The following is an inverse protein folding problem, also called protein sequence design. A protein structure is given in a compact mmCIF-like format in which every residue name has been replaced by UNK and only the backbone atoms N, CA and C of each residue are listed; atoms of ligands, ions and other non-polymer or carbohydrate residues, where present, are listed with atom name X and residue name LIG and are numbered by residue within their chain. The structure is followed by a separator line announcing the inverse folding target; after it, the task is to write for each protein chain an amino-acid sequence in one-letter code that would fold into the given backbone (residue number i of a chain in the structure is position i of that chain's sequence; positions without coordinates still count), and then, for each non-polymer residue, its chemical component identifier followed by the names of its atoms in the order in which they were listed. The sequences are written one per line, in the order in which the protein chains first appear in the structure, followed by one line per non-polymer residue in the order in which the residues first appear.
data_IF_189073329388
#
_entry.id   IF_189073329388
#
_cell.length_a   1.000
_cell.length_b   1.000
_cell.length_c   1.000
_cell.angle_alpha   90.00
_cell.angle_beta   90.00
_cell.angle_gamma   90.00
#
_symmetry.space_group_name_H-M   'P 1'
#
loop_
_entity.id
_entity.type
_entity.pdbx_description
1 polymer ?
#
# COMPACT_ATOMS: atom_id res chain seq x y z
N UNK A 1 31.45 8.21 -1.01
CA UNK A 1 32.00 6.48 -2.32
C UNK A 1 30.39 6.30 -2.56
N UNK A 2 30.17 6.27 -4.43
CA UNK A 2 28.98 5.74 -4.71
C UNK A 2 28.93 4.45 -4.71
N UNK A 3 28.20 3.95 -3.86
CA UNK A 3 27.81 2.18 -3.95
C UNK A 3 27.33 1.96 -5.59
N UNK A 4 28.27 0.63 -6.08
CA UNK A 4 28.12 0.12 -7.25
C UNK A 4 26.77 -0.56 -7.86
N UNK A 5 26.18 -0.31 -8.78
CA UNK A 5 24.80 -1.19 -9.11
C UNK A 5 25.02 -2.81 -8.60
N UNK A 6 25.66 -3.41 -9.11
CA UNK A 6 26.42 -5.02 -8.21
C UNK A 6 26.00 -5.10 -6.97
N UNK A 7 26.97 -3.88 -6.37
CA UNK A 7 26.73 -3.82 -4.61
C UNK A 7 25.26 -3.53 -4.47
N UNK A 8 24.33 -2.76 -4.93
CA UNK A 8 23.11 -2.50 -4.58
C UNK A 8 22.26 -3.37 -4.56
N UNK A 9 21.77 -4.45 -5.73
CA UNK A 9 21.21 -5.42 -5.80
C UNK A 9 21.70 -6.83 -5.18
N UNK A 10 23.37 -7.27 -4.81
CA UNK A 10 23.69 -8.30 -3.87
C UNK A 10 22.70 -7.63 -2.48
N UNK A 11 23.11 -6.46 -1.93
CA UNK A 11 22.87 -6.58 -0.54
C UNK A 11 21.10 -6.12 -0.33
N UNK A 12 20.41 -5.58 -1.43
CA UNK A 12 18.98 -5.82 -1.50
C UNK A 12 18.42 -7.13 -1.59
N UNK A 13 19.41 -8.38 -2.47
CA UNK A 13 18.39 -9.24 -2.26
C UNK A 13 18.66 -10.49 -1.19
N UNK A 14 19.77 -9.95 -0.59
CA UNK A 14 19.78 -10.59 1.23
C UNK A 14 18.81 -10.02 2.16
N UNK A 15 17.85 -11.33 2.20
CA UNK A 15 16.82 -10.97 3.07
C UNK A 15 16.90 -11.28 4.88
N UNK A 16 17.97 -11.60 4.90
CA UNK A 16 17.78 -12.09 6.54
C UNK A 16 17.93 -10.75 7.65
N UNK A 17 18.41 -9.99 6.97
CA UNK A 17 18.22 -8.49 7.94
C UNK A 17 17.91 -7.53 7.15
N UNK A 18 17.38 -6.12 7.96
CA UNK A 18 16.85 -5.13 6.92
C UNK A 18 18.23 -4.15 6.51
N UNK A 19 18.49 -4.32 4.85
CA UNK A 19 19.73 -3.63 4.55
C UNK A 19 19.53 -2.39 4.63
N UNK A 20 19.96 -1.76 6.06
CA UNK A 20 19.26 -0.18 6.48
C UNK A 20 20.41 1.01 5.15
N UNK A 21 21.74 0.45 5.67
CA UNK A 21 22.60 1.22 5.26
C UNK A 21 22.52 1.48 3.41
N UNK A 22 22.32 0.46 2.85
CA UNK A 22 22.10 0.50 1.20
C UNK A 22 20.43 1.16 0.54
N UNK A 23 19.55 1.15 1.56
CA UNK A 23 18.08 1.36 1.51
C UNK A 23 18.55 2.70 1.65
N UNK A 24 19.17 3.51 2.90
CA UNK A 24 19.44 4.89 3.22
C UNK A 24 20.35 5.45 2.09
N UNK A 25 21.29 4.73 1.82
CA UNK A 25 22.18 4.90 0.28
C UNK A 25 21.78 5.08 -0.93
N UNK A 26 20.59 5.02 -1.34
CA UNK A 26 19.48 4.41 -2.42
C UNK A 26 18.33 6.17 -2.32
N UNK A 27 18.25 6.05 -1.01
CA UNK A 27 16.92 7.05 -0.50
C UNK A 27 17.79 8.22 -1.20
N UNK A 28 18.95 8.29 -0.53
CA UNK A 28 19.88 9.60 -1.14
C UNK A 28 19.98 9.76 -2.50
N UNK A 29 20.41 9.35 -3.17
CA UNK A 29 20.69 9.36 -4.66
C UNK A 29 19.60 8.76 -5.76
N UNK A 30 18.67 9.70 -5.71
CA UNK A 30 17.40 9.37 -6.26
C UNK A 30 17.44 8.86 -8.06
N UNK A 31 18.02 10.02 -8.49
CA UNK A 31 18.57 9.70 -10.25
C UNK A 31 19.41 8.06 -10.03
N UNK A 32 19.81 7.71 -9.78
CA UNK A 32 20.67 6.15 -9.47
C UNK A 32 19.49 5.27 -9.36
N UNK A 33 19.07 5.78 -8.01
CA UNK A 33 18.23 4.52 -7.33
C UNK A 33 16.99 4.45 -8.69
N UNK A 34 16.11 5.41 -9.52
CA UNK A 34 15.13 5.73 -10.31
C UNK A 34 16.16 4.65 -11.63
N UNK A 35 17.20 5.39 -11.97
CA UNK A 35 17.82 4.52 -13.26
C UNK A 35 18.04 2.94 -13.19
N UNK A 36 18.27 2.58 -11.85
CA UNK A 36 18.37 1.32 -11.92
C UNK A 36 17.20 0.62 -11.92
N UNK A 37 15.98 0.55 -10.28
CA UNK A 37 14.56 0.29 -10.42
C UNK A 37 13.72 0.56 -11.59
N UNK A 38 13.58 1.78 -12.41
CA UNK A 38 12.98 1.60 -13.67
C UNK A 38 13.16 0.49 -14.59
N UNK A 39 14.87 1.03 -14.76
CA UNK A 39 15.22 0.13 -15.95
C UNK A 39 14.82 -1.50 -15.18
N UNK A 40 14.41 -2.33 -14.05
CA UNK A 40 14.56 -4.00 -13.65
C UNK A 40 12.97 -3.52 -14.25
N UNK A 41 11.84 -2.75 -13.74
CA UNK A 41 10.22 -2.77 -14.22
C UNK A 41 10.65 -2.92 -15.97
N UNK A 42 11.23 -2.63 -16.69
CA UNK A 42 11.17 -2.47 -18.09
C UNK A 42 11.36 -3.64 -18.10
N UNK A 43 12.44 -4.18 -17.88
CA UNK A 43 13.03 -5.96 -18.16
C UNK A 43 11.90 -7.13 -17.46
N UNK A 44 11.19 -6.83 -16.41
CA UNK A 44 9.94 -7.75 -16.50
C UNK A 44 9.07 -7.28 -17.53
N UNK A 45 8.67 -6.48 -18.02
CA UNK A 45 7.37 -6.24 -19.42
C UNK A 45 7.94 -6.73 -20.34
N UNK A 46 9.05 -6.21 -21.02
CA UNK A 46 9.91 -6.71 -22.37
C UNK A 46 10.06 -8.31 -22.63
N UNK A 47 10.51 -8.83 -21.29
CA UNK A 47 10.62 -10.73 -21.02
C UNK A 47 12.19 -11.18 -20.71
N UNK A 48 13.42 -10.37 -21.26
CA UNK A 48 14.50 -10.71 -20.15
C UNK A 48 13.93 -10.80 -18.94
N UNK A 49 14.23 -12.35 -18.69
CA UNK A 49 14.33 -12.74 -17.16
C UNK A 49 14.95 -12.50 -16.15
N UNK A 50 14.59 -11.94 -14.94
CA UNK A 50 15.44 -11.09 -13.98
C UNK A 50 16.29 -12.33 -13.42
N UNK A 51 17.70 -12.46 -12.93
CA UNK A 51 18.12 -13.17 -11.88
C UNK A 51 17.24 -13.11 -11.01
N UNK A 52 17.70 -14.28 -9.76
CA UNK A 52 17.07 -14.47 -8.73
C UNK A 52 17.28 -13.15 -7.64
N UNK A 53 18.63 -12.56 -7.97
CA UNK A 53 18.90 -11.41 -7.13
C UNK A 53 18.35 -10.05 -7.19
N UNK A 54 18.23 -10.16 -9.01
CA UNK A 54 17.61 -8.68 -9.32
C UNK A 54 15.97 -8.86 -8.90
N UNK A 55 15.66 -10.05 -9.00
CA UNK A 55 13.79 -10.04 -8.65
C UNK A 55 13.71 -9.51 -7.19
N UNK A 56 14.84 -10.25 -6.16
CA UNK A 56 14.67 -10.03 -4.87
C UNK A 56 15.00 -8.66 -4.35
N UNK A 57 15.88 -8.07 -5.21
CA UNK A 57 16.03 -6.82 -4.92
C UNK A 57 15.32 -5.40 -5.92
N UNK A 58 14.42 -5.90 -6.63
CA UNK A 58 13.39 -5.46 -6.97
C UNK A 58 12.06 -5.54 -6.01
N UNK A 59 11.86 -6.05 -5.35
CA UNK A 59 11.06 -5.70 -4.00
C UNK A 59 10.92 -4.49 -3.73
N UNK A 60 12.48 -4.32 -3.12
CA UNK A 60 13.17 -3.27 -2.13
C UNK A 60 13.04 -2.00 -2.82
N UNK A 61 13.61 -2.33 -4.41
CA UNK A 61 13.71 -1.40 -5.69
C UNK A 61 11.97 -0.37 -5.61
N UNK A 62 11.09 -1.38 -5.71
CA UNK A 62 9.79 -0.50 -6.07
C UNK A 62 9.42 0.37 -4.46
N UNK A 63 9.67 -0.38 -3.76
CA UNK A 63 9.57 0.42 -2.58
C UNK A 63 10.20 1.94 -2.08
N UNK A 64 11.58 1.46 -2.39
CA UNK A 64 12.31 2.69 -2.77
C UNK A 64 11.50 4.03 -4.02
N UNK A 65 11.54 3.31 -5.10
CA UNK A 65 10.41 4.44 -5.77
C UNK A 65 9.50 5.23 -5.40
N UNK A 66 8.49 4.16 -4.90
CA UNK A 66 7.33 4.91 -3.98
C UNK A 66 7.76 5.42 -2.83
N UNK A 67 8.67 5.52 -1.89
CA UNK A 67 9.35 6.35 -0.71
C UNK A 67 9.79 7.93 -1.61
N UNK A 68 10.57 7.95 -2.84
CA UNK A 68 11.34 8.95 -3.49
C UNK A 68 10.23 9.40 -4.16
N UNK A 69 9.01 9.03 -4.59
CA UNK A 69 7.74 9.69 -5.10
C UNK A 69 7.86 9.76 -6.66
N UNK A 70 8.69 8.70 -7.03
CA UNK A 70 9.40 8.16 -8.63
C UNK A 70 8.15 8.14 -9.66
N UNK A 71 7.59 9.38 -9.63
CA UNK A 71 6.25 9.17 -10.82
C UNK A 71 6.54 8.17 -12.02
N UNK A 72 7.68 7.88 -12.47
CA UNK A 72 7.86 6.89 -13.67
C UNK A 72 7.86 6.30 -13.67
N UNK A 73 7.59 5.42 -12.16
CA UNK A 73 7.52 4.38 -12.34
C UNK A 73 6.50 3.41 -11.88
N UNK A 74 5.77 4.35 -11.76
CA UNK A 74 4.44 3.99 -11.93
C UNK A 74 3.67 3.14 -13.08
N UNK A 75 3.53 3.49 -14.29
CA UNK A 75 3.08 3.13 -15.32
C UNK A 75 3.70 1.88 -15.64
N UNK A 76 4.80 1.42 -15.63
CA UNK A 76 5.53 0.02 -15.65
C UNK A 76 5.20 -0.92 -14.99
N UNK A 77 5.32 -0.47 -13.65
CA UNK A 77 4.52 -0.98 -12.20
C UNK A 77 2.87 -1.69 -12.65
N UNK A 78 2.23 -0.66 -13.15
CA UNK A 78 0.56 -0.89 -13.32
C UNK A 78 0.80 -2.09 -14.22
N UNK A 79 1.61 -2.26 -15.78
CA UNK A 79 1.60 -3.21 -16.67
C UNK A 79 2.28 -4.43 -16.25
N UNK A 80 2.91 -4.54 -15.24
CA UNK A 80 3.34 -5.80 -14.53
C UNK A 80 1.91 -6.73 -13.70
N UNK A 81 1.83 -5.03 -12.99
CA UNK A 81 0.11 -5.79 -12.10
C UNK A 81 -0.77 -6.53 -12.69
N UNK A 82 -0.90 -5.85 -14.64
CA UNK A 82 -2.19 -6.38 -14.85
C UNK A 82 -2.46 -7.38 -15.80
N UNK A 83 -1.18 -7.63 -16.12
CA UNK A 83 -0.49 -8.37 -17.27
C UNK A 83 0.88 -9.96 -16.94
N UNK A 84 1.19 -9.50 -15.78
CA UNK A 84 2.01 -10.55 -15.43
C UNK A 84 1.91 -10.79 -13.97
N UNK A 85 1.12 -12.01 -13.79
CA UNK A 85 0.60 -12.32 -12.83
C UNK A 85 1.55 -12.94 -11.95
N UNK A 86 2.54 -14.25 -12.56
CA UNK A 86 3.22 -14.72 -12.32
C UNK A 86 4.74 -14.02 -11.83
N UNK A 87 4.86 -13.04 -12.45
CA UNK A 87 6.10 -11.88 -11.85
C UNK A 87 5.64 -11.36 -10.93
N UNK A 88 4.31 -10.85 -10.68
CA UNK A 88 3.75 -9.84 -9.58
C UNK A 88 4.11 -10.66 -8.74
N UNK A 89 3.41 -11.86 -8.52
CA UNK A 89 4.15 -12.88 -6.99
C UNK A 89 5.27 -12.96 -6.55
N UNK A 90 6.25 -13.50 -8.29
CA UNK A 90 7.64 -13.59 -7.32
C UNK A 90 8.09 -12.36 -7.01
N UNK A 91 7.63 -11.56 -7.52
CA UNK A 91 8.48 -9.98 -6.85
C UNK A 91 7.90 -9.40 -6.06
N UNK A 92 6.39 -9.83 -5.67
CA UNK A 92 5.89 -8.80 -4.38
C UNK A 92 5.22 -10.08 -3.83
N UNK A 93 4.61 -10.81 -4.28
CA UNK A 93 3.78 -12.02 -3.41
C UNK A 93 2.20 -11.40 -2.64
N UNK A 94 1.74 -12.37 -2.59
CA UNK A 94 0.29 -11.95 -1.86
C UNK A 94 0.48 -11.13 -0.30
N UNK A 95 0.69 -11.39 0.32
CA UNK A 95 1.14 -10.46 1.57
C UNK A 95 1.48 -9.21 1.13
N UNK A 96 2.45 -8.88 0.52
CA UNK A 96 2.99 -7.42 0.19
C UNK A 96 1.68 -6.78 -0.70
N UNK A 97 1.46 -7.49 -1.63
CA UNK A 97 -0.13 -7.07 -2.88
C UNK A 97 -1.07 -6.56 -1.18
N UNK A 98 -1.51 -7.12 -0.68
CA UNK A 98 -2.52 -6.87 0.01
C UNK A 98 -2.15 -5.99 1.32
N UNK A 99 -0.89 -5.61 1.44
CA UNK A 99 -0.23 -4.49 2.80
C UNK A 99 0.70 -3.62 2.16
N UNK A 100 1.13 -3.59 1.60
CA UNK A 100 2.45 -1.87 1.12
C UNK A 100 2.16 -2.15 -0.42
N UNK A 101 1.10 -2.46 -1.37
CA UNK A 101 1.21 -1.96 -2.47
C UNK A 101 0.11 -0.99 -2.60
N UNK A 102 -1.15 -0.85 -1.70
CA UNK A 102 -1.81 0.24 -1.57
C UNK A 102 -1.24 1.30 -1.44
N UNK A 103 0.05 1.68 -0.50
CA UNK A 103 0.49 2.38 0.33
C UNK A 103 1.72 2.86 -0.87
N UNK A 104 2.30 2.08 -2.13
CA UNK A 104 2.64 2.17 -2.60
C UNK A 104 2.53 2.91 -3.89
N UNK A 105 1.18 2.56 -4.24
CA UNK A 105 0.76 3.14 -4.93
C UNK A 105 0.00 4.52 -4.97
N UNK A 106 -0.66 4.99 -3.36
CA UNK A 106 -0.66 6.20 -3.06
C UNK A 106 0.46 7.06 -3.08
N UNK A 107 1.70 6.81 -2.88
CA UNK A 107 2.74 7.18 -3.30
C UNK A 107 3.79 7.79 -4.84
N UNK A 108 3.00 7.01 -5.40
CA UNK A 108 3.85 6.68 -6.81
C UNK A 108 2.66 7.64 -7.65
N UNK A 109 1.28 7.83 -7.44
CA UNK A 109 0.41 8.33 -8.29
C UNK A 109 -0.38 9.11 -7.69
N UNK A 110 -0.05 10.08 -6.78
CA UNK A 110 -0.67 10.93 -6.64
C UNK A 110 -1.42 11.97 -7.99
N UNK A 111 -2.65 12.28 -7.48
CA UNK A 111 -4.17 12.41 -9.07
C UNK A 111 -4.15 11.73 -9.74
N UNK A 112 -3.67 10.07 -10.08
CA UNK A 112 -3.99 9.49 -10.48
C UNK A 112 -5.58 8.92 -10.26
N UNK A 113 -6.27 9.14 -9.72
CA UNK A 113 -7.92 8.84 -9.42
C UNK A 113 -8.71 8.06 -10.56
N UNK A 114 -8.66 8.55 -11.60
CA UNK A 114 -8.99 8.27 -13.03
C UNK A 114 -8.75 6.95 -13.01
N UNK A 115 -7.26 6.59 -13.12
CA UNK A 115 -7.01 5.38 -13.36
C UNK A 115 -6.68 4.08 -12.67
N UNK A 116 -6.90 4.73 -11.23
CA UNK A 116 -7.31 3.75 -10.04
C UNK A 116 -8.23 3.37 -10.35
N UNK A 117 -9.37 4.10 -10.25
CA UNK A 117 -11.11 3.56 -10.41
C UNK A 117 -10.59 2.73 -11.44
N UNK A 118 -10.45 3.15 -12.97
CA UNK A 118 -10.50 2.30 -14.33
C UNK A 118 -9.91 0.54 -13.68
N UNK A 119 -8.97 0.83 -13.15
CA UNK A 119 -8.23 -0.46 -12.81
C UNK A 119 -8.83 -1.19 -12.27
N UNK A 120 -9.51 -0.79 -10.76
CA UNK A 120 -10.06 -1.49 -10.00
C UNK A 120 -11.39 -2.26 -10.32
N UNK A 121 -12.09 -1.50 -11.15
CA UNK A 121 -13.25 -1.49 -11.92
C UNK A 121 -13.18 -2.29 -12.87
N UNK A 122 -12.47 -2.51 -13.95
CA UNK A 122 -12.80 -2.91 -15.44
C UNK A 122 -11.72 -3.72 -15.86
N UNK A 123 -10.19 -3.76 -15.03
CA UNK A 123 -9.19 -4.71 -15.50
C UNK A 123 -9.29 -5.96 -15.37
N UNK A 124 -8.25 -7.05 -16.24
CA UNK A 124 -8.36 -8.64 -15.89
C UNK A 124 -7.52 -8.30 -14.72
N UNK A 125 -6.97 -7.94 -13.85
CA UNK A 125 -6.10 -8.01 -13.27
C UNK A 125 -6.64 -9.00 -11.31
N UNK A 126 -5.85 -10.08 -10.85
CA UNK A 126 -6.35 -10.58 -9.42
C UNK A 126 -7.07 -9.59 -8.68
N UNK A 127 -7.72 -9.54 -8.19
CA UNK A 127 -8.91 -9.52 -7.19
C UNK A 127 -7.96 -8.76 -6.01
N UNK A 128 -6.95 -9.20 -5.28
CA UNK A 128 -6.18 -8.75 -4.73
C UNK A 128 -5.89 -7.37 -5.02
N UNK A 129 -4.51 -7.48 -6.48
CA UNK A 129 -4.11 -6.17 -6.77
C UNK A 129 -5.51 -4.76 -7.00
N UNK A 130 -7.08 -5.60 -7.61
CA UNK A 130 -7.92 -4.42 -7.28
C UNK A 130 -8.32 -3.74 -6.34
N UNK A 131 -8.16 -4.69 -5.19
CA UNK A 131 -8.28 -4.11 -4.10
C UNK A 131 -7.88 -3.19 -3.44
N UNK A 132 -6.03 -3.33 -3.99
CA UNK A 132 -5.20 -2.23 -3.65
C UNK A 132 -5.34 -0.88 -4.20
N UNK A 133 -5.94 -1.22 -5.62
CA UNK A 133 -6.33 0.39 -6.27
C UNK A 133 -7.75 0.68 -6.12
N UNK A 134 -8.44 -0.26 -5.40
CA UNK A 134 -9.68 0.61 -4.42
C UNK A 134 -8.89 1.40 -2.96
N UNK A 135 -8.43 0.67 -2.70
CA UNK A 135 -7.70 1.42 -1.60
C UNK A 135 -7.03 3.11 -2.04
N UNK A 136 -5.91 3.06 -2.86
CA UNK A 136 -5.47 4.07 -3.49
C UNK A 136 -6.44 4.61 -4.03
N UNK A 137 -7.41 4.63 -4.63
CA UNK A 137 -8.82 5.46 -5.05
C UNK A 137 -9.36 6.54 -3.85
N UNK A 138 -9.62 4.82 -2.82
CA UNK A 138 -10.15 5.71 -1.41
C UNK A 138 -9.28 6.97 -0.83
N UNK A 139 -8.16 6.51 -1.16
CA UNK A 139 -7.18 7.78 -0.63
C UNK A 139 -7.22 8.92 -1.67
N UNK A 140 -7.17 9.08 -2.40
CA UNK A 140 -7.67 10.05 -3.21
C UNK A 140 -9.03 10.84 -2.81
N UNK A 141 -9.51 10.22 -2.74
CA UNK A 141 -10.75 11.15 -1.78
C UNK A 141 -11.09 11.58 -1.12
N UNK A 142 -10.34 10.59 0.09
CA UNK A 142 -9.94 11.56 1.66
C UNK A 142 -9.10 12.92 1.54
N UNK A 143 -8.42 12.31 0.45
CA UNK A 143 -7.29 13.74 0.09
C UNK A 143 -7.82 14.80 -0.78
N UNK A 144 -9.03 14.74 -1.15
CA UNK A 144 -9.94 15.52 -2.26
C UNK A 144 -9.63 16.02 -3.10
N UNK A 145 -8.28 15.10 -3.51
CA UNK A 145 -8.29 15.27 -4.90
C UNK A 145 -9.43 14.58 -6.08
N UNK A 146 -10.16 13.75 -5.69
CA UNK A 146 -11.86 13.41 -6.12
C UNK A 146 -12.88 13.38 -4.99
N UNK A 147 -13.71 14.51 -5.54
CA UNK A 147 -14.82 15.19 -4.70
C UNK A 147 -15.58 13.89 -4.34
N UNK A 148 -16.61 14.36 -3.13
CA UNK A 148 -17.01 12.84 -2.33
C UNK A 148 -18.19 12.93 -3.20
N UNK A 149 -18.91 13.69 -3.79
CA UNK A 149 -19.92 13.57 -4.73
C UNK A 149 -19.93 12.74 -5.71
N UNK A 150 -18.74 13.05 -6.76
CA UNK A 150 -17.85 12.00 -7.86
C UNK A 150 -17.78 10.63 -7.24
N UNK A 151 -17.33 10.78 -5.98
CA UNK A 151 -16.67 9.48 -5.54
C UNK A 151 -18.15 8.57 -4.98
N UNK A 152 -19.58 8.86 -4.43
CA UNK A 152 -20.57 8.50 -4.21
C UNK A 152 -21.41 7.95 -5.57
N UNK A 153 -21.47 9.36 -6.34
CA UNK A 153 -21.84 8.74 -7.49
C UNK A 153 -21.20 7.73 -8.63
N UNK A 154 -20.10 7.29 -8.59
CA UNK A 154 -19.42 6.36 -8.76
C UNK A 154 -19.42 5.00 -7.73
N UNK A 155 -19.52 4.92 -6.63
CA UNK A 155 -19.63 3.90 -5.91
C UNK A 155 -21.21 3.35 -5.85
N UNK A 156 -22.21 4.35 -6.46
CA UNK A 156 -23.52 3.70 -6.74
C UNK A 156 -23.76 3.13 -8.06
N UNK A 157 -23.32 3.54 -8.51
CA UNK A 157 -23.13 3.35 -10.01
C UNK A 157 -22.26 1.71 -10.32
N UNK A 158 -21.16 1.41 -9.64
CA UNK A 158 -20.60 0.28 -9.97
C UNK A 158 -21.09 -1.17 -9.52
N UNK A 159 -22.40 -1.31 -9.06
CA UNK A 159 -22.75 -2.84 -9.13
C UNK A 159 -23.58 -2.81 -10.05
N UNK A 160 -23.98 -2.13 -11.10
CA UNK A 160 -24.39 -2.12 -12.46
C UNK A 160 -23.06 -2.57 -13.74
N UNK A 161 -21.95 -1.91 -13.14
CA UNK A 161 -20.85 -2.18 -14.29
C UNK A 161 -19.85 -3.58 -13.67
N UNK A 162 -20.05 -3.36 -12.72
CA UNK A 162 -18.90 -4.38 -12.24
C UNK A 162 -18.91 -5.16 -12.86
N UNK A 163 -18.08 -6.47 -13.66
CA UNK A 163 -18.06 -7.89 -14.35
C UNK A 163 -17.07 -7.95 -13.15
N UNK A 164 -18.07 -8.80 -12.34
CA UNK A 164 -17.54 -9.60 -10.89
C UNK A 164 -18.18 -10.51 -10.67
N UNK A 165 -18.07 -11.88 -10.66
CA UNK A 165 -19.06 -13.05 -10.09
C UNK A 165 -19.31 -12.40 -8.47
N UNK A 166 -20.21 -12.89 -8.02
CA UNK A 166 -21.15 -12.92 -7.17
C UNK A 166 -20.48 -13.52 -5.82
N UNK A 167 -19.71 -14.18 -5.68
CA UNK A 167 -18.95 -14.49 -4.74
C UNK A 167 -17.61 -14.06 -4.77
N UNK A 168 -17.49 -12.80 -5.61
CA UNK A 168 -16.04 -12.38 -5.79
C UNK A 168 -15.95 -11.31 -4.41
N UNK A 169 -14.36 -11.25 -4.15
CA UNK A 169 -13.77 -10.76 -3.21
C UNK A 169 -14.26 -9.26 -3.12
N UNK A 170 -14.30 -8.73 -4.59
CA UNK A 170 -14.03 -7.52 -5.37
C UNK A 170 -15.48 -6.69 -4.53
N UNK A 171 -16.63 -7.57 -3.95
CA UNK A 171 -18.04 -6.69 -3.62
C UNK A 171 -17.58 -6.45 -1.99
N UNK A 172 -16.81 -7.16 -1.28
CA UNK A 172 -16.23 -6.80 -0.01
C UNK A 172 -15.30 -5.45 -0.31
N UNK A 173 -14.06 -5.35 -0.84
CA UNK A 173 -13.44 -4.17 -1.50
C UNK A 173 -14.15 -2.74 -2.18
N UNK A 174 -15.05 -3.25 -2.73
CA UNK A 174 -16.13 -2.31 -3.29
C UNK A 174 -17.09 -1.43 -1.76
N UNK A 175 -17.49 -2.68 -0.53
CA UNK A 175 -18.41 -2.03 0.35
C UNK A 175 -17.22 -1.93 1.62
N UNK A 176 -15.90 -1.88 1.39
CA UNK A 176 -15.22 -1.54 2.34
C UNK A 176 -14.91 0.01 1.91
N UNK A 177 -14.67 0.83 0.62
CA UNK A 177 -14.39 2.32 0.35
C UNK A 177 -15.76 2.75 0.63
N UNK A 178 -17.37 1.89 0.91
CA UNK A 178 -18.07 3.04 1.26
C UNK A 178 -18.06 3.35 2.68
N UNK A 179 -17.79 1.99 3.66
CA UNK A 179 -17.29 2.16 5.04
C UNK A 179 -16.06 2.99 5.31
N UNK A 180 -15.28 2.93 4.71
CA UNK A 180 -13.66 4.04 4.84
C UNK A 180 -14.64 5.66 4.55
N UNK A 181 -14.92 5.62 3.63
CA UNK A 181 -15.39 6.97 3.58
C UNK A 181 -16.60 7.11 4.35
N UNK A 182 -17.10 6.66 5.06
CA UNK A 182 -18.72 6.87 5.64
C UNK A 182 -19.58 6.86 5.29
N UNK A 183 -19.80 6.83 3.84
CA UNK A 183 -21.00 6.71 2.83
C UNK A 183 -22.50 5.86 3.07
N UNK A 184 -23.04 6.70 4.11
CA UNK A 184 -24.52 5.86 5.02
C UNK A 184 -25.41 5.62 4.08
N UNK A 185 -25.79 6.58 3.07
CA UNK A 185 -26.22 6.88 1.97
C UNK A 185 -26.56 5.76 0.98
N UNK A 186 -24.98 4.95 0.82
CA UNK A 186 -25.02 4.08 -0.11
C UNK A 186 -25.39 2.83 0.49
N UNK A 187 -25.50 2.60 1.91
CA UNK A 187 -25.98 1.20 2.32
C UNK A 187 -27.10 0.34 1.80
N UNK A 188 -28.46 1.41 1.59
CA UNK A 188 -29.44 0.57 0.73
C UNK A 188 -28.96 0.08 -0.53
N UNK A 189 -27.96 0.63 -1.54
CA UNK A 189 -27.26 0.05 -2.59
C UNK A 189 -26.49 -1.24 -2.33
N UNK A 190 -25.91 -1.34 -1.26
CA UNK A 190 -25.56 -2.72 -0.83
C UNK A 190 -26.55 -3.89 -0.81
N UNK A 191 -27.53 -3.37 0.23
CA UNK A 191 -28.61 -4.07 0.50
C UNK A 191 -28.90 -4.49 -0.80
N UNK A 192 -29.23 -3.89 -1.89
CA UNK A 192 -29.70 -4.01 -2.94
C UNK A 192 -29.09 -4.75 -3.90
N UNK A 193 -28.18 -5.04 -3.79
CA UNK A 193 -26.61 -5.60 -4.77
C UNK A 193 -26.48 -7.11 -4.02
N UNK A 194 -26.91 -7.45 -2.29
CA UNK A 194 -27.05 -8.77 -1.70
C UNK A 194 -28.42 -9.47 -1.98
N UNK A 195 -29.36 -8.67 -1.95
CA UNK A 195 -30.52 -9.17 -2.22
C UNK A 195 -31.11 -9.72 -3.64
N UNK A 196 -30.65 -8.59 -4.21
CA UNK A 196 -30.83 -8.95 -6.07
C UNK A 196 -29.46 -10.27 -6.57
N UNK A 197 -28.70 -10.43 -5.33
CA UNK A 197 -27.97 -11.68 -5.82
C UNK A 197 -26.61 -10.95 -6.97
N UNK A 198 -26.24 -10.00 -6.82
CA UNK A 198 -25.49 -9.66 -7.77
C UNK A 198 -24.32 -9.61 -6.58
N UNK A 199 -24.03 -9.45 -5.07
CA UNK A 199 -22.55 -10.00 -4.40
C UNK A 199 -23.75 -11.23 -3.72
N UNK A 200 -23.03 -12.19 -3.10
CA UNK A 200 -22.99 -13.39 -2.10
C UNK A 200 -22.95 -13.22 -0.83
N UNK A 201 -23.81 -13.26 -0.02
CA UNK A 201 -23.11 -14.08 1.56
C UNK A 201 -23.18 -14.94 1.75
N UNK A 202 -22.08 -15.79 2.05
CA UNK A 202 -22.10 -17.13 2.03
C UNK A 202 -20.26 -17.24 2.72
N UNK A 203 -19.93 -18.52 3.04
CA UNK A 203 -18.86 -18.93 4.06
C UNK A 203 -17.70 -18.78 2.86
N UNK A 204 -17.64 -18.91 1.82
CA UNK A 204 -16.75 -18.44 0.49
C UNK A 204 -16.31 -16.97 0.11
N UNK A 205 -17.85 -16.19 0.60
CA UNK A 205 -17.82 -14.67 0.30
C UNK A 205 -18.18 -14.18 1.09
N UNK A 206 -18.96 -13.04 1.00
CA UNK A 206 -19.26 -11.89 2.47
C UNK A 206 -19.75 -12.94 3.38
N UNK A 207 -19.94 -12.62 4.65
CA UNK A 207 -19.61 -12.88 5.89
C UNK A 207 -20.65 -12.34 6.18
N UNK A 208 -21.95 -12.36 7.34
CA UNK A 208 -22.90 -11.84 7.96
C UNK A 208 -22.03 -10.51 8.62
N UNK A 209 -21.15 -11.70 9.26
CA UNK A 209 -20.53 -10.49 10.14
C UNK A 209 -19.47 -9.58 9.68
N UNK A 210 -19.19 -9.83 8.48
CA UNK A 210 -18.18 -8.82 7.65
C UNK A 210 -19.63 -7.28 7.41
N UNK A 211 -20.34 -8.38 6.54
CA UNK A 211 -21.54 -6.87 6.18
C UNK A 211 -22.30 -6.40 7.38
N UNK A 212 -22.20 -6.68 9.04
CA UNK A 212 -22.00 -5.97 9.93
C UNK A 212 -21.00 -4.89 10.17
N UNK A 213 -19.68 -5.18 9.89
CA UNK A 213 -18.65 -4.65 10.03
C UNK A 213 -18.76 -3.57 9.19
N UNK A 214 -19.18 -3.66 8.21
CA UNK A 214 -19.01 -2.60 6.82
C UNK A 214 -20.16 -1.59 7.43
N UNK A 215 -21.57 -2.06 8.05
CA UNK A 215 -22.52 -0.95 8.15
C UNK A 215 -21.80 -0.03 9.64
N UNK A 216 -21.15 -0.61 10.36
CA UNK A 216 -20.62 -0.12 11.55
C UNK A 216 -19.72 0.94 11.74
N UNK A 217 -18.59 0.76 10.80
CA UNK A 217 -18.33 1.27 9.97
C UNK A 217 -17.98 2.35 9.29
N UNK A 218 -19.28 2.27 8.44
CA UNK A 218 -19.76 3.47 7.62
C UNK A 218 -20.42 4.78 8.66
N UNK A 219 -21.08 3.44 9.51
CA UNK A 219 -21.67 5.10 10.59
C UNK A 219 -20.65 5.53 11.62
N UNK A 220 -19.52 5.27 11.88
CA UNK A 220 -18.64 5.44 12.90
C UNK A 220 -17.24 6.23 12.00
N UNK A 221 -17.16 6.17 10.93
CA UNK A 221 -16.42 6.93 9.68
C UNK A 221 -16.88 8.12 9.39
N UNK A 222 -17.34 9.07 10.36
CA UNK A 222 -17.64 10.57 10.08
C UNK A 222 -16.80 11.45 9.56
N UNK A 223 -17.01 12.33 9.18
CA UNK A 223 -16.15 13.37 8.32
C UNK A 223 -14.89 13.91 9.40
N UNK A 224 -15.28 14.21 10.88
CA UNK A 224 -14.27 14.25 11.60
C UNK A 224 -13.39 13.17 11.74
N UNK A 225 -14.08 12.22 11.97
CA UNK A 225 -13.25 10.81 12.18
C UNK A 225 -11.86 10.65 11.08
N UNK A 226 -12.41 10.63 10.16
CA UNK A 226 -11.25 10.39 9.19
C UNK A 226 -10.41 11.32 8.25
N UNK A 227 -10.49 12.56 9.20
CA UNK A 227 -9.27 13.51 8.80
C UNK A 227 -8.24 13.36 9.89
N UNK A 228 -9.00 12.61 11.41
CA UNK A 228 -7.29 12.20 11.94
C UNK A 228 -6.62 11.35 11.31
N UNK A 229 -4.97 12.14 11.33
CA UNK A 229 -3.88 11.65 10.81
C UNK A 229 -3.81 9.86 11.63
N UNK A 230 -4.14 9.83 12.85
CA UNK A 230 -4.60 8.44 13.25
C UNK A 230 -4.92 7.31 13.14
N UNK A 231 -6.21 7.53 12.67
CA UNK A 231 -7.12 7.23 11.81
C UNK A 231 -7.02 6.47 10.42
N UNK A 232 -6.14 7.67 9.51
CA UNK A 232 -4.99 7.22 8.49
C UNK A 232 -4.51 6.64 8.47
N UNK A 233 -3.75 6.42 9.70
CA UNK A 233 -1.93 5.64 9.31
C UNK A 233 -2.65 4.15 9.79
N UNK A 234 -3.65 4.12 10.67
CA UNK A 234 -4.09 2.61 11.39
C UNK A 234 -5.32 2.05 10.10
N UNK A 235 -5.87 2.74 9.43
CA UNK A 235 -6.47 2.03 8.16
C UNK A 235 -5.53 2.45 6.93
N UNK A 236 -4.72 2.64 7.21
CA UNK A 236 -3.57 2.78 5.66
C UNK A 236 -3.44 3.46 4.67
N UNK A 237 -4.21 4.61 5.18
CA UNK A 237 -4.08 5.68 4.30
C UNK A 237 -2.83 7.06 4.01
N UNK A 238 -1.97 5.90 4.36
CA UNK A 238 -0.61 6.83 4.26
C UNK A 238 0.38 6.14 3.69
N UNK A 239 0.72 7.45 2.32
CA UNK A 239 1.58 6.77 1.53
C UNK A 239 3.00 6.23 2.26
N UNK A 240 3.39 5.02 1.27
CA UNK A 240 4.88 4.18 1.58
C UNK A 240 5.89 5.40 2.02
N UNK A 241 6.84 5.33 2.83
CA UNK A 241 8.11 6.25 2.40
C UNK A 241 8.02 8.04 3.78
N UNK A 242 6.73 8.21 4.28
CA UNK A 242 6.94 9.13 5.06
C UNK A 242 7.74 9.40 5.88
N UNK A 243 8.61 10.59 6.50
CA UNK A 243 9.76 11.16 6.60
C UNK A 243 9.90 10.49 8.39
N UNK A 244 8.95 10.18 8.70
CA UNK A 244 8.83 10.24 10.32
C UNK A 244 8.56 8.73 10.56
N UNK A 245 8.35 7.83 9.54
CA UNK A 245 7.97 6.16 9.41
C UNK A 245 8.98 5.44 8.69
N UNK A 246 9.91 6.25 7.80
CA UNK A 246 10.74 5.73 6.51
C UNK A 246 11.05 4.03 6.85
N UNK A 247 12.02 4.00 7.50
CA UNK A 247 12.63 3.18 8.51
C UNK A 247 11.65 1.63 8.75
N UNK A 248 10.61 2.30 9.80
CA UNK A 248 9.51 1.11 10.00
C UNK A 248 8.71 0.77 8.70
N UNK A 249 8.49 1.63 7.82
CA UNK A 249 7.76 1.71 6.55
C UNK A 249 8.42 0.24 5.88
N UNK A 250 9.60 0.27 6.03
CA UNK A 250 10.80 -0.77 5.52
C UNK A 250 10.71 -1.99 5.88
N UNK A 251 10.90 -2.24 7.42
CA UNK A 251 10.65 -2.78 8.53
C UNK A 251 9.58 -3.57 7.99
N UNK A 252 8.02 -3.06 7.86
CA UNK A 252 7.25 -3.88 7.52
C UNK A 252 7.31 -3.96 6.03
N UNK A 253 7.36 -3.56 5.31
CA UNK A 253 8.04 -3.80 4.05
C UNK A 253 8.27 -5.41 4.09
N UNK A 254 9.83 -5.25 4.88
CA UNK A 254 10.71 -6.54 4.72
C UNK A 254 10.36 -7.76 5.69
N UNK A 255 8.95 -7.57 6.59
CA UNK A 255 8.05 -8.70 6.40
C UNK A 255 7.02 -9.37 5.91
N UNK A 256 6.97 -9.04 4.90
CA UNK A 256 5.84 -9.46 4.33
C UNK A 256 6.65 -9.44 2.39
N UNK A 257 7.73 -9.57 2.56
CA UNK A 257 8.77 -9.95 1.61
C UNK A 257 8.99 -11.44 0.56
N UNK A 258 8.80 -11.72 -0.46
CA UNK A 258 8.20 -12.91 -0.74
C UNK A 258 9.34 -13.91 -0.09
N UNK A 259 9.27 -15.40 0.27
CA UNK A 259 10.11 -16.03 1.01
C UNK A 259 10.59 -15.44 2.37
N UNK A 260 10.10 -14.61 3.20
CA UNK A 260 10.43 -14.55 3.99
C UNK A 260 9.74 -15.35 4.92
N UNK A 261 11.02 -15.80 6.10
CA UNK A 261 10.57 -17.35 7.03
C UNK A 261 10.68 -16.85 8.46
N UNK A 262 10.31 -17.88 9.01
CA UNK A 262 9.36 -16.95 10.45
C UNK A 262 10.90 -16.81 11.21
N UNK A 263 11.81 -17.53 10.87
CA UNK A 263 13.76 -17.28 11.38
C UNK A 263 13.99 -15.64 11.20
N UNK A 264 13.31 -14.95 9.45
CA UNK A 264 14.18 -14.13 9.33
C UNK A 264 13.04 -12.91 9.82
N UNK A 265 11.61 -13.10 9.98
CA UNK A 265 10.74 -12.35 10.91
C UNK A 265 10.90 -12.23 11.95
N UNK A 266 11.54 -12.82 12.76
CA UNK A 266 12.47 -12.90 14.05
C UNK A 266 13.52 -11.71 14.12
N UNK A 267 14.67 -12.08 13.42
CA UNK A 267 15.87 -11.12 12.95
C UNK A 267 16.06 -10.01 12.93
N UNK A 268 14.13 -9.88 11.77
CA UNK A 268 13.77 -8.54 11.43
C UNK A 268 12.84 -7.83 12.98
N UNK A 269 12.27 -8.29 13.57
CA UNK A 269 11.69 -7.88 14.70
C UNK A 269 12.75 -7.50 15.89
N UNK A 270 13.96 -8.04 15.98
CA UNK A 270 14.58 -8.17 16.85
C UNK A 270 15.62 -6.90 16.62
N UNK A 271 15.99 -6.76 15.39
CA UNK A 271 16.67 -5.55 14.46
C UNK A 271 16.22 -4.65 14.94
N UNK A 272 14.53 -4.34 15.09
CA UNK A 272 13.90 -3.44 14.42
C UNK A 272 13.53 -3.18 16.63
N UNK A 273 13.71 -4.11 16.99
CA UNK A 273 13.47 -3.31 18.83
C UNK A 273 15.12 -2.70 19.08
N UNK A 274 15.73 -3.36 18.93
CA UNK A 274 17.03 -3.20 19.21
C UNK A 274 17.69 -1.34 18.58
N UNK A 275 17.09 -1.25 17.70
CA UNK A 275 17.28 0.23 16.92
C UNK A 275 16.25 0.92 17.99
N UNK A 276 15.35 0.78 18.19
CA UNK A 276 14.18 1.39 18.46
C UNK A 276 14.73 1.68 20.19
N UNK A 277 15.19 0.76 20.62
CA UNK A 277 16.23 0.80 22.48
C UNK A 277 17.32 2.15 22.19
N UNK A 278 17.86 2.12 20.83
CA UNK A 278 19.03 2.44 20.99
C UNK A 278 18.66 3.85 20.63
N UNK A 279 17.61 3.91 19.12
CA UNK A 279 17.33 5.59 18.94
C UNK A 279 16.68 6.47 20.55
N UNK A 280 15.96 5.61 21.36
CA UNK A 280 15.56 5.83 22.35
C UNK A 280 16.55 6.32 23.21
N UNK A 281 17.87 5.59 23.06
CA UNK A 281 18.86 6.06 24.22
C UNK A 281 20.06 7.04 23.54
N UNK A 282 19.67 7.99 22.65
CA UNK A 282 20.40 8.63 21.79
C UNK A 282 19.87 9.88 22.82
N UNK A 283 19.93 10.44 23.87
CA UNK A 283 19.39 12.09 24.36
C UNK A 283 20.48 12.85 24.08
N UNK A 284 20.02 13.60 22.87
CA UNK A 284 20.93 14.82 22.48
C UNK A 284 19.74 15.54 21.20
N UNK A 285 18.82 15.57 20.23
CA UNK A 285 18.16 15.86 19.56
C UNK A 285 16.74 15.98 19.36
N UNK A 286 15.74 15.53 20.51
CA UNK A 286 14.61 15.72 20.54
C UNK A 286 14.94 17.54 21.59
N UNK A 287 14.16 18.30 21.59
CA UNK A 287 13.56 19.29 22.18
C UNK A 287 13.13 19.42 23.07
N UNK A 288 13.18 19.27 24.57
CA UNK A 288 12.20 18.76 25.87
C UNK A 288 11.27 19.78 25.67
N UNK A 289 10.13 19.44 25.55
CA UNK A 289 9.02 20.51 25.88
C UNK A 289 8.71 20.69 27.31
N UNK A 290 9.30 19.70 27.96
CA UNK A 290 9.06 19.98 29.89
C UNK A 290 9.99 20.12 30.46
N UNK A 291 10.11 21.76 29.79
CA UNK A 291 11.49 22.62 30.72
C UNK A 291 10.00 23.60 31.64
N UNK A 292 10.01 23.56 33.69
CA UNK A 292 8.54 23.84 33.87
C UNK A 292 9.06 25.08 33.74
N UNK A 293 8.38 26.15 33.26
CA UNK A 293 8.36 27.89 33.48
C UNK A 293 8.12 27.96 34.77
N UNK A 294 9.74 28.66 35.14
CA UNK A 294 9.49 29.39 36.34
C UNK A 294 8.65 30.68 36.24
N UNK A 295 7.90 30.98 36.87
CA UNK A 295 6.86 32.08 37.31
C UNK A 295 7.96 33.11 37.61
N UNK A 296 8.38 34.42 36.76
CA UNK A 296 8.83 35.65 37.23
C UNK A 296 8.11 36.59 38.34
N UNK A 297 8.92 36.92 39.17
CA UNK A 297 8.16 37.87 40.59
C UNK A 297 8.16 38.71 39.72
#
# INVERSE_FOLDING_TARGET
MTMDRAKIIADLSERALLPWATLNACLADHNRSETIFVNLLHRVQTGPELDTDEERALFYGIHILAAQQTETALTPLIEILQNRREETDRILGDEAIGETLPRLLMALGSGKGALYWDIATGSAADWLIRDAFFKAWTYEVLSRRISRRTAQSRLQRLPKWMSAPADSPLWMSWMNVIADLGMTGLLPEIDTALRSGRAEIGTLAISDRDYQDVRARAQANTQHVRHKPEWRARNGFVPFGQASALKYDFYRAALVAPGTTEDVSRNLISQAAEEAVTGFLRPSEAGNENTPRRRPD
#
